data_IF_379930801195
#
_entry.id   IF_379930801195
#
_cell.length_a   1.000
_cell.length_b   1.000
_cell.length_c   1.000
_cell.angle_alpha   90.00
_cell.angle_beta   90.00
_cell.angle_gamma   90.00
#
_symmetry.space_group_name_H-M   'P 1'
#
loop_
_entity.id
_entity.type
_entity.pdbx_description
1 polymer ?
#
# COMPACT_ATOMS: atom_id res chain seq x y z
N UNK A 1 -12.06 37.42 11.28
CA UNK A 1 -10.88 37.32 10.31
C UNK A 1 -11.02 35.50 9.77
N UNK A 2 -11.20 36.11 8.04
CA UNK A 2 -11.74 34.64 8.00
C UNK A 2 -10.09 34.52 7.28
N UNK A 3 -9.56 33.24 7.47
CA UNK A 3 -7.98 33.07 6.99
C UNK A 3 -8.40 32.32 5.68
N UNK A 4 -8.11 33.46 4.33
CA UNK A 4 -8.04 32.98 3.58
C UNK A 4 -7.23 31.63 3.23
N UNK A 5 -7.92 30.40 2.41
CA UNK A 5 -7.37 29.30 1.93
C UNK A 5 -5.88 29.92 1.37
N UNK A 6 -4.39 29.94 1.50
CA UNK A 6 -3.62 29.78 0.05
C UNK A 6 -3.77 29.19 -0.74
N UNK A 7 -4.22 29.27 -1.77
CA UNK A 7 -4.62 28.45 -2.69
C UNK A 7 -3.15 28.04 -4.04
N UNK A 8 -2.07 27.75 -3.16
CA UNK A 8 -0.96 27.28 -3.87
C UNK A 8 0.06 27.14 -2.62
N UNK A 9 -0.65 26.18 -1.71
CA UNK A 9 0.33 25.60 -0.82
C UNK A 9 1.11 24.19 -1.61
N UNK A 10 2.78 24.31 -1.50
CA UNK A 10 3.16 23.37 -2.04
C UNK A 10 3.99 22.37 -0.96
N UNK A 11 2.87 21.17 -1.34
CA UNK A 11 2.80 19.94 -0.03
C UNK A 11 4.09 19.10 -0.91
N UNK A 12 5.00 19.08 -1.51
CA UNK A 12 6.09 18.20 -1.99
C UNK A 12 6.75 17.67 -0.41
N UNK A 13 7.72 19.52 0.13
CA UNK A 13 8.50 18.78 1.04
C UNK A 13 7.58 18.30 2.09
N UNK A 14 6.54 18.65 2.61
CA UNK A 14 6.19 17.88 3.59
C UNK A 14 5.90 16.31 3.46
N UNK A 15 5.29 15.95 2.13
CA UNK A 15 5.05 14.67 1.72
C UNK A 15 6.95 13.89 1.69
N UNK A 16 7.60 14.56 1.08
CA UNK A 16 9.32 13.80 1.46
C UNK A 16 9.60 13.71 2.81
N UNK A 17 9.12 14.62 3.64
CA UNK A 17 9.60 14.21 4.79
C UNK A 17 8.66 13.04 5.42
N UNK A 18 7.64 13.14 5.38
CA UNK A 18 6.79 12.07 6.06
C UNK A 18 6.80 10.27 5.62
N UNK A 19 7.36 10.72 4.74
CA UNK A 19 7.75 9.51 3.51
C UNK A 19 9.11 8.59 3.84
N UNK A 20 9.84 9.30 4.29
CA UNK A 20 11.13 8.90 5.06
C UNK A 20 11.43 7.32 6.00
N UNK A 21 10.10 7.93 7.03
CA UNK A 21 9.83 6.88 8.00
C UNK A 21 8.22 6.50 7.41
N UNK A 22 7.85 5.11 8.49
CA UNK A 22 6.67 5.08 9.01
C UNK A 22 6.02 6.05 9.19
N UNK A 23 4.73 6.28 8.78
CA UNK A 23 3.67 7.14 9.46
C UNK A 23 2.58 6.20 10.32
N UNK A 24 2.94 7.21 11.91
CA UNK A 24 2.47 6.17 13.18
C UNK A 24 1.24 7.22 13.22
N UNK A 25 0.85 8.87 12.86
CA UNK A 25 -0.05 9.32 13.26
C UNK A 25 -1.18 9.27 12.02
N UNK A 26 -1.02 8.88 11.12
CA UNK A 26 -2.37 8.77 10.07
C UNK A 26 -2.86 7.25 10.05
N UNK A 27 -4.26 7.43 10.01
CA UNK A 27 -4.84 6.16 9.31
C UNK A 27 -4.27 5.49 8.20
N UNK A 28 -3.91 4.27 8.85
CA UNK A 28 -3.38 3.56 7.09
C UNK A 28 -4.49 2.86 6.51
N UNK A 29 -4.72 3.56 5.02
CA UNK A 29 -5.66 2.61 3.86
C UNK A 29 -5.41 0.79 4.09
N UNK A 30 -6.26 0.02 4.49
CA UNK A 30 -6.17 -0.92 3.75
C UNK A 30 -7.05 -1.51 2.42
N UNK A 31 -5.88 -2.44 2.13
CA UNK A 31 -6.41 -2.93 0.43
C UNK A 31 -6.82 -4.79 0.72
N UNK A 32 -7.04 -5.13 0.11
CA UNK A 32 -7.64 -6.95 0.40
C UNK A 32 -7.62 -7.21 -1.53
N UNK A 33 -6.50 -8.12 -2.05
CA UNK A 33 -6.39 -8.19 -3.02
C UNK A 33 -5.34 -9.67 -3.21
N UNK A 34 -5.81 -10.14 -4.26
CA UNK A 34 -4.76 -11.47 -4.74
C UNK A 34 -3.44 -10.67 -5.46
N UNK A 35 -2.34 -11.08 -5.14
CA UNK A 35 -1.06 -10.51 -6.63
C UNK A 35 -0.91 -11.77 -7.36
N UNK A 36 -0.84 -11.38 -8.72
CA UNK A 36 -1.09 -12.86 -9.53
C UNK A 36 0.49 -12.45 -10.01
N UNK A 37 1.35 -13.38 -10.10
CA UNK A 37 2.57 -13.93 -10.70
C UNK A 37 2.30 -13.83 -12.32
N UNK A 38 2.84 -13.18 -13.12
CA UNK A 38 3.18 -13.10 -14.40
C UNK A 38 3.58 -14.60 -14.99
N UNK A 39 4.76 -14.47 -14.25
CA UNK A 39 5.36 -15.87 -14.59
C UNK A 39 4.83 -17.34 -14.67
N UNK A 40 4.57 -17.02 -13.35
CA UNK A 40 3.77 -18.71 -13.17
C UNK A 40 2.34 -18.91 -13.23
N UNK A 41 1.75 -17.68 -13.51
CA UNK A 41 0.03 -18.08 -13.92
C UNK A 41 -0.81 -17.99 -13.08
N UNK A 42 -0.76 -17.82 -11.75
CA UNK A 42 -0.79 -17.99 -10.13
C UNK A 42 -0.63 -16.97 -9.35
N UNK A 43 -1.40 -17.07 -8.45
CA UNK A 43 -1.39 -15.71 -6.72
C UNK A 43 -0.47 -16.42 -6.18
N UNK A 44 0.08 -15.50 -5.45
CA UNK A 44 1.41 -15.72 -4.61
C UNK A 44 0.22 -16.06 -3.41
N UNK A 45 0.57 -16.70 -2.30
CA UNK A 45 0.38 -17.50 -0.88
C UNK A 45 1.41 -17.24 0.08
N UNK A 46 0.63 -16.93 1.03
CA UNK A 46 1.78 -17.36 2.52
C UNK A 46 1.48 -18.62 3.07
N UNK A 47 2.28 -19.62 3.25
CA UNK A 47 1.82 -20.85 3.86
C UNK A 47 2.90 -21.11 5.11
N UNK A 48 2.59 -20.40 6.00
CA UNK A 48 3.49 -19.94 7.31
C UNK A 48 4.68 -19.07 7.18
N UNK A 49 5.74 -19.86 6.59
CA UNK A 49 7.02 -19.06 6.78
C UNK A 49 7.42 -19.16 5.12
N UNK A 50 6.66 -20.01 4.40
CA UNK A 50 6.31 -19.70 2.83
C UNK A 50 6.02 -19.30 1.87
N UNK A 51 6.43 -18.59 1.07
CA UNK A 51 5.89 -17.49 0.48
C UNK A 51 5.80 -17.90 -1.35
N UNK A 52 5.34 -18.44 -2.05
CA UNK A 52 5.20 -19.36 -3.23
C UNK A 52 3.61 -18.92 -4.14
N UNK A 53 4.31 -18.53 -5.38
CA UNK A 53 2.85 -18.02 -6.65
C UNK A 53 2.56 -19.10 -7.04
N UNK A 54 2.10 -19.55 -6.38
CA UNK A 54 1.09 -21.28 -6.74
C UNK A 54 -0.51 -21.34 -6.77
N UNK A 55 -1.23 -20.19 -6.08
CA UNK A 55 -2.20 -20.39 -5.77
C UNK A 55 -3.12 -20.03 -6.58
N UNK A 56 -4.19 -21.02 -6.68
CA UNK A 56 -5.62 -20.71 -7.61
C UNK A 56 -6.32 -19.45 -7.12
N UNK A 57 -6.69 -18.91 -8.71
CA UNK A 57 -8.09 -17.67 -8.34
C UNK A 57 -9.14 -17.99 -7.00
N UNK A 58 -9.21 -17.30 -6.02
CA UNK A 58 -9.96 -16.94 -4.84
C UNK A 58 -9.06 -17.74 -3.59
N UNK A 59 -7.95 -18.49 -3.76
CA UNK A 59 -7.72 -19.22 -2.55
C UNK A 59 -7.38 -18.58 -1.24
N UNK A 60 -7.61 -19.02 0.14
CA UNK A 60 -7.63 -18.27 1.01
C UNK A 60 -5.92 -18.33 2.10
N UNK A 61 -5.21 -18.41 1.11
CA UNK A 61 -3.80 -17.91 1.55
C UNK A 61 -2.80 -17.40 0.60
#
# INVERSE_FOLDING_TARGET
QMFAAEENVDFRIHVENQTRARDDVSRKQLRLYQLYSRTSGKHIQVLGRRISAKGEDGDKY
#
